data_IF_772179384423
#
_entry.id   IF_772179384423
#
_cell.length_a   1.000
_cell.length_b   1.000
_cell.length_c   1.000
_cell.angle_alpha   90.00
_cell.angle_beta   90.00
_cell.angle_gamma   90.00
#
_symmetry.space_group_name_H-M   'P 1'
#
loop_
_entity.id
_entity.type
_entity.pdbx_description
1 polymer ?
#
# COMPACT_ATOMS: atom_id res chain seq x y z
N UNK A 1 8.57 3.35 5.17
CA UNK A 1 9.05 2.31 4.15
C UNK A 1 9.81 3.49 2.77
N UNK A 2 10.14 4.51 3.05
CA UNK A 2 10.65 5.99 2.18
C UNK A 2 12.73 5.26 1.17
N UNK A 3 12.69 4.76 2.70
CA UNK A 3 14.66 4.56 2.25
C UNK A 3 14.33 2.81 0.87
N UNK A 4 13.47 2.44 0.62
CA UNK A 4 14.06 0.92 0.15
C UNK A 4 12.83 1.74 -1.22
N UNK A 5 12.52 2.42 -1.62
CA UNK A 5 11.68 3.41 -2.76
C UNK A 5 12.63 4.01 -3.75
N UNK A 6 13.66 4.57 -2.56
CA UNK A 6 14.97 5.23 -2.57
C UNK A 6 16.10 4.34 -3.25
N UNK A 7 15.96 3.14 -2.69
CA UNK A 7 16.98 2.12 -3.29
C UNK A 7 16.56 1.17 -4.52
N UNK A 8 15.61 1.71 -4.76
CA UNK A 8 15.06 0.99 -5.81
C UNK A 8 13.79 -0.06 -5.84
N UNK A 9 13.68 -0.32 -4.65
CA UNK A 9 12.63 -1.39 -4.52
C UNK A 9 11.20 -0.48 -5.02
N UNK A 10 10.12 -1.94 -5.93
CA UNK A 10 8.87 -1.61 -6.20
C UNK A 10 8.16 -2.25 -6.19
N UNK A 11 8.21 -3.74 -4.91
CA UNK A 11 7.34 -4.45 -4.61
C UNK A 11 7.71 -4.48 -3.28
N UNK A 12 6.68 -4.12 -2.73
CA UNK A 12 6.34 -4.02 -0.66
C UNK A 12 5.56 -5.18 -0.30
N UNK A 13 6.01 -5.98 0.87
CA UNK A 13 4.95 -7.37 1.15
C UNK A 13 4.70 -6.32 2.92
N UNK A 14 3.71 -6.41 2.90
CA UNK A 14 3.14 -5.60 4.29
C UNK A 14 1.87 -6.40 4.93
N UNK A 15 2.59 -6.57 5.85
CA UNK A 15 1.41 -7.76 7.00
C UNK A 15 0.14 -7.10 7.64
N UNK A 16 -0.44 -6.82 7.52
CA UNK A 16 -1.99 -5.46 7.92
C UNK A 16 -2.69 -6.56 9.29
N UNK A 17 -2.87 -5.57 10.20
CA UNK A 17 -3.38 -5.76 11.82
C UNK A 17 -4.17 -4.87 12.37
N UNK A 18 -4.94 -4.79 13.43
CA UNK A 18 -6.06 -4.06 13.98
C UNK A 18 -4.52 -3.92 15.12
N UNK A 19 -4.31 -2.43 15.82
CA UNK A 19 -3.80 -2.03 16.89
C UNK A 19 -4.58 -1.76 18.05
N UNK A 20 -4.86 -1.84 19.37
CA UNK A 20 -5.40 -1.95 20.25
C UNK A 20 -6.19 -0.90 20.03
N UNK A 21 -5.74 0.19 19.85
CA UNK A 21 -7.16 1.81 19.62
C UNK A 21 -7.92 1.45 18.35
N UNK A 22 -7.64 0.50 17.62
CA UNK A 22 -8.85 -0.13 16.70
C UNK A 22 -8.25 0.45 15.14
N UNK A 23 -7.02 1.17 15.35
CA UNK A 23 -6.30 1.52 13.74
C UNK A 23 -5.34 0.59 13.46
N UNK A 24 -5.79 1.02 11.82
CA UNK A 24 -4.59 -0.26 11.27
C UNK A 24 -3.34 0.12 11.01
N UNK A 25 -2.36 -0.85 11.36
CA UNK A 25 -1.20 -0.90 11.26
C UNK A 25 -0.40 -1.81 10.33
N UNK A 26 1.09 -1.61 9.97
CA UNK A 26 1.61 -2.73 9.33
C UNK A 26 2.43 -3.31 9.98
N UNK A 27 2.44 -4.85 10.93
CA UNK A 27 2.92 -5.23 12.16
C UNK A 27 2.81 -6.65 11.79
N UNK A 28 4.65 -7.18 12.34
CA UNK A 28 4.85 -8.45 11.95
C UNK A 28 4.42 -9.81 13.34
N UNK A 29 3.24 -10.78 12.92
CA UNK A 29 2.72 -10.98 14.29
C UNK A 29 1.76 -10.31 14.78
N UNK A 30 1.82 -9.37 15.16
CA UNK A 30 0.92 -8.85 16.48
C UNK A 30 1.94 -6.74 16.38
N UNK A 31 0.92 -6.19 16.62
CA UNK A 31 1.05 -5.10 17.00
C UNK A 31 1.50 -3.93 18.21
N UNK A 32 1.50 -5.35 19.38
CA UNK A 32 1.66 -4.74 20.72
C UNK A 32 3.20 -4.82 21.12
N UNK A 33 4.05 -5.04 20.34
CA UNK A 33 5.59 -5.63 19.95
C UNK A 33 6.02 -4.12 19.44
N UNK A 34 6.76 -2.97 20.26
CA UNK A 34 7.31 -1.70 19.16
C UNK A 34 8.54 -2.00 18.36
N UNK A 35 8.95 -3.49 18.09
CA UNK A 35 10.23 -3.98 17.43
C UNK A 35 9.13 -4.38 16.35
N UNK A 36 8.19 -4.84 16.36
CA UNK A 36 7.36 -5.71 15.38
C UNK A 36 6.23 -4.86 14.37
N UNK A 37 6.16 -3.37 15.29
CA UNK A 37 5.04 -2.48 14.64
C UNK A 37 5.74 -1.67 14.10
N UNK A 38 5.28 -1.72 12.57
CA UNK A 38 6.03 -1.04 11.92
C UNK A 38 5.51 0.39 11.47
N UNK A 39 4.40 0.51 12.62
CA UNK A 39 3.26 2.09 12.39
C UNK A 39 2.17 1.52 11.69
N UNK A 40 1.45 2.94 11.55
CA UNK A 40 0.21 3.03 10.93
C UNK A 40 0.27 2.75 9.71
N UNK A 41 -0.63 2.47 9.31
CA UNK A 41 -0.91 1.42 8.35
C UNK A 41 -1.21 3.04 6.80
N UNK A 42 -2.14 3.57 7.65
CA UNK A 42 -2.15 5.27 6.46
C UNK A 42 -0.91 6.05 6.20
N UNK A 43 -0.16 6.41 7.62
CA UNK A 43 1.15 6.92 6.80
C UNK A 43 2.47 5.96 6.39
N UNK A 44 2.39 5.29 5.98
CA UNK A 44 3.21 4.51 5.95
C UNK A 44 2.53 4.13 4.49
N UNK A 45 1.13 4.13 3.83
CA UNK A 45 1.14 4.42 2.52
C UNK A 45 0.86 5.91 1.94
N UNK A 46 0.61 6.87 2.89
CA UNK A 46 0.74 8.34 2.99
C UNK A 46 2.75 8.43 2.29
N UNK A 47 3.48 7.91 2.88
CA UNK A 47 4.85 7.56 2.66
C UNK A 47 5.02 7.38 0.92
N UNK A 48 4.26 6.55 0.32
CA UNK A 48 4.45 6.04 -1.22
C UNK A 48 3.55 6.98 -1.87
N UNK A 49 2.58 7.31 -1.28
CA UNK A 49 1.92 8.34 -1.86
C UNK A 49 2.79 9.45 -2.38
N UNK A 50 3.28 10.03 -1.48
CA UNK A 50 4.51 10.91 -1.60
C UNK A 50 5.86 10.79 -2.41
N UNK A 51 5.95 9.51 -2.60
CA UNK A 51 7.03 9.14 -3.17
C UNK A 51 6.46 8.80 -4.67
N UNK A 52 5.23 8.39 -5.14
CA UNK A 52 5.20 8.77 -6.84
C UNK A 52 4.49 10.17 -7.04
N UNK A 53 4.24 10.91 -6.17
CA UNK A 53 4.14 12.31 -6.99
C UNK A 53 4.96 12.84 -7.11
N UNK A 54 6.41 12.85 -6.84
CA UNK A 54 7.66 13.30 -6.93
C UNK A 54 8.67 12.32 -8.16
N UNK A 55 8.26 10.87 -8.37
CA UNK A 55 8.30 9.77 -9.38
C UNK A 55 7.56 9.33 -10.08
N UNK A 56 6.67 9.78 -11.00
CA UNK A 56 5.23 9.62 -11.67
C UNK A 56 5.49 8.55 -12.82
N UNK A 57 6.65 8.31 -12.93
CA UNK A 57 7.07 6.98 -13.94
C UNK A 57 7.27 5.64 -13.64
N UNK A 58 6.74 5.71 -11.88
CA UNK A 58 7.26 4.48 -11.31
C UNK A 58 6.07 3.68 -10.92
N UNK A 59 6.45 1.82 -11.14
CA UNK A 59 5.15 1.61 -10.86
C UNK A 59 5.40 0.77 -9.48
N UNK A 60 4.92 0.27 -8.80
CA UNK A 60 4.90 -0.04 -7.20
C UNK A 60 3.56 -0.78 -6.91
N UNK A 61 4.13 -2.10 -6.68
CA UNK A 61 3.43 -3.07 -6.33
C UNK A 61 3.52 -3.33 -4.43
N UNK A 62 2.02 -3.66 -4.23
CA UNK A 62 1.96 -3.77 -2.97
C UNK A 62 0.96 -5.05 -2.14
N UNK A 63 1.99 -5.62 -1.40
CA UNK A 63 1.22 -6.93 -1.18
C UNK A 63 0.98 -6.67 0.07
N UNK A 64 -0.81 -7.12 0.37
CA UNK A 64 -1.04 -6.76 1.67
C UNK A 64 -1.55 -8.37 2.66
N UNK A 65 -0.68 -8.83 2.95
CA UNK A 65 -1.05 -9.89 3.86
C UNK A 65 -1.82 -10.03 4.56
N UNK A 66 -3.51 -10.29 4.91
CA UNK A 66 -4.14 -10.44 5.72
C UNK A 66 -4.39 -11.77 6.48
N UNK A 67 -3.02 -11.93 7.06
CA UNK A 67 -3.18 -13.86 7.40
C UNK A 67 -4.11 -14.17 8.11
N UNK A 68 -5.03 -13.74 8.81
CA UNK A 68 -6.13 -14.11 10.20
C UNK A 68 -7.37 -13.61 9.04
N UNK A 69 -7.33 -12.82 8.25
CA UNK A 69 -8.35 -12.68 7.38
C UNK A 69 -9.58 -11.95 8.09
N UNK A 70 -9.14 -11.40 9.50
CA UNK A 70 -9.55 -10.28 10.95
C UNK A 70 -10.34 -8.89 9.85
N UNK A 71 -9.18 -8.59 8.89
CA UNK A 71 -9.23 -6.77 8.72
C UNK A 71 -10.16 -6.91 7.45
N UNK A 72 -11.24 -5.80 7.61
CA UNK A 72 -12.09 -5.94 6.31
C UNK A 72 -11.71 -5.50 5.29
N UNK A 73 -12.39 -5.24 3.83
CA UNK A 73 -12.12 -4.86 2.87
C UNK A 73 -12.12 -3.40 2.96
N UNK A 74 -13.12 -2.43 3.69
CA UNK A 74 -13.60 -1.71 3.78
C UNK A 74 -12.65 -0.81 4.81
N UNK A 75 -12.04 -1.19 5.54
CA UNK A 75 -11.11 -0.52 6.27
C UNK A 75 -9.73 -0.93 5.17
N UNK A 76 -9.78 -1.45 4.62
CA UNK A 76 -8.21 -1.37 3.64
C UNK A 76 -8.84 -0.41 2.67
N UNK A 77 -9.67 -0.51 2.73
CA UNK A 77 -9.87 1.21 0.83
C UNK A 77 -9.66 2.17 1.95
N UNK A 78 -9.97 2.21 3.07
CA UNK A 78 -9.95 3.46 4.07
C UNK A 78 -8.99 3.94 4.17
N UNK A 79 -7.99 3.12 4.44
CA UNK A 79 -6.44 3.64 4.50
C UNK A 79 -5.94 3.76 3.45
N UNK A 80 -6.40 3.60 2.45
CA UNK A 80 -5.82 3.87 0.88
C UNK A 80 -6.41 5.22 0.37
N UNK A 81 -7.61 5.52 0.62
CA UNK A 81 -8.96 6.41 -0.04
C UNK A 81 -7.94 7.70 1.56
N UNK A 82 -7.58 7.36 2.16
CA UNK A 82 -6.92 8.91 3.59
C UNK A 82 -5.80 8.46 3.47
N UNK A 83 -4.57 7.77 2.64
CA UNK A 83 -2.81 8.47 2.26
C UNK A 83 -3.17 9.05 1.17
N UNK A 84 -4.58 9.09 0.32
CA UNK A 84 -4.41 9.62 -1.00
C UNK A 84 -3.73 8.70 -1.77
N UNK A 85 -3.34 7.44 -1.89
CA UNK A 85 -2.78 6.45 -2.58
C UNK A 85 -4.22 5.75 -3.78
N UNK A 86 -5.16 6.15 -3.02
CA UNK A 86 -6.64 5.48 -4.27
C UNK A 86 -6.24 5.97 -5.51
N UNK A 87 -5.75 7.24 -5.35
CA UNK A 87 -5.72 8.15 -7.09
C UNK A 87 -4.77 7.31 -8.26
N UNK A 88 -3.75 6.67 -7.70
CA UNK A 88 -3.13 5.40 -8.14
C UNK A 88 -3.06 4.40 -8.35
N UNK A 89 -4.10 4.10 -7.59
CA UNK A 89 -4.53 2.35 -8.21
C UNK A 89 -5.21 2.26 -9.06
N UNK A 90 -4.42 0.68 -9.86
CA UNK A 90 -5.11 0.14 -11.21
C UNK A 90 -5.79 -0.72 -10.66
N UNK A 91 -7.28 -0.59 -10.97
CA UNK A 91 -8.27 -1.02 -10.76
C UNK A 91 -8.91 -2.05 -12.55
N UNK A 92 -8.50 -3.12 -12.66
CA UNK A 92 -8.93 -3.95 -13.46
C UNK A 92 -10.63 -4.03 -14.11
N UNK A 93 -10.81 -3.38 -15.43
CA UNK A 93 -12.07 -3.83 -15.69
C UNK A 93 -12.53 -4.99 -16.13
N UNK A 94 -11.03 -6.04 -16.68
CA UNK A 94 -11.62 -7.15 -16.55
C UNK A 94 -10.51 -7.99 -16.14
N UNK A 95 -10.91 -8.89 -15.35
CA UNK A 95 -9.86 -9.92 -14.60
C UNK A 95 -8.73 -10.14 -15.47
N UNK A 96 -7.40 -10.55 -15.06
CA UNK A 96 -6.29 -10.99 -15.69
C UNK A 96 -5.76 -10.04 -16.80
N UNK A 97 -6.66 -9.19 -17.26
CA UNK A 97 -5.83 -8.41 -18.28
C UNK A 97 -5.15 -7.25 -17.74
N UNK A 98 -3.74 -7.04 -18.14
CA UNK A 98 -2.85 -6.12 -18.12
C UNK A 98 -2.93 -4.52 -19.20
N UNK A 99 -3.02 -3.28 -18.35
CA UNK A 99 -2.27 -2.46 -19.54
C UNK A 99 -0.27 -3.23 -19.71
N UNK A 100 0.01 -2.32 -20.29
CA UNK A 100 1.64 -2.45 -20.33
C UNK A 100 1.85 -1.24 -18.92
N UNK A 101 3.21 -1.01 -18.74
CA UNK A 101 3.49 -0.41 -17.41
C UNK A 101 3.82 1.15 -18.09
N UNK A 102 3.90 1.36 -19.30
CA UNK A 102 3.49 2.68 -19.89
C UNK A 102 1.96 3.17 -20.22
N UNK A 103 1.18 2.91 -20.10
CA UNK A 103 -0.37 3.08 -20.20
C UNK A 103 -0.49 2.91 -18.47
N UNK A 104 0.23 2.35 -18.13
CA UNK A 104 -0.73 2.51 -16.44
C UNK A 104 0.21 4.10 -15.63
N UNK A 105 1.49 4.68 -16.45
CA UNK A 105 1.95 5.80 -16.23
C UNK A 105 1.31 6.99 -17.07
N UNK A 106 1.28 6.75 -17.67
CA UNK A 106 0.26 7.88 -18.82
C UNK A 106 -1.25 7.84 -18.18
N UNK A 107 -1.86 6.97 -17.30
CA UNK A 107 -3.33 7.13 -16.73
C UNK A 107 -3.37 6.73 -15.11
N UNK A 108 -2.17 7.27 -14.79
CA UNK A 108 -1.34 7.62 -13.40
C UNK A 108 -2.48 6.43 -12.57
N UNK A 109 -2.01 5.18 -12.98
CA UNK A 109 -2.28 3.79 -12.21
C UNK A 109 -1.10 2.87 -11.93
N UNK A 110 -0.26 3.69 -11.11
CA UNK A 110 1.37 3.45 -10.59
C UNK A 110 0.83 2.36 -9.87
N UNK A 111 -0.32 1.97 -8.94
CA UNK A 111 0.05 1.18 -7.92
C UNK A 111 -0.80 -0.21 -8.33
N UNK A 112 -0.70 -1.78 -7.77
CA UNK A 112 -1.00 -2.74 -7.93
C UNK A 112 -1.09 -3.11 -6.66
#
# INVERSE_FOLDING_TARGET
ISQQLYDGIRGLMLDIYYNDDGSLHFCHLACHDPYLDGGRAVDILQEVTEFLQQNPNEIITIFIENYNGNVSAYDISEIFTNSGLINYVFTPSIPGVWPTLGEMVDNHQNVV
#
